data_IF_120504132530
#
_entry.id   IF_120504132530
#
_cell.length_a   1.000
_cell.length_b   1.000
_cell.length_c   1.000
_cell.angle_alpha   90.00
_cell.angle_beta   90.00
_cell.angle_gamma   90.00
#
_symmetry.space_group_name_H-M   'P 1'
#
loop_
_entity.id
_entity.type
_entity.pdbx_description
1 polymer ?
#
# COMPACT_ATOMS: atom_id res chain seq x y z
N UNK A 1 -8.54 62.44 -23.15
CA UNK A 1 -7.72 61.88 -22.23
C UNK A 1 -8.52 60.41 -21.90
N UNK A 2 -7.49 59.46 -22.31
CA UNK A 2 -6.92 58.09 -22.68
C UNK A 2 -6.74 57.09 -21.23
N UNK A 3 -6.84 56.62 -20.24
CA UNK A 3 -6.29 56.31 -19.12
C UNK A 3 -5.64 54.57 -19.64
N UNK A 4 -4.61 54.88 -19.46
CA UNK A 4 -3.40 53.67 -19.72
C UNK A 4 -3.59 52.55 -18.98
N UNK A 5 -3.97 51.56 -18.60
CA UNK A 5 -4.18 50.56 -17.87
C UNK A 5 -2.82 49.84 -17.85
N UNK A 6 -2.34 50.34 -16.53
CA UNK A 6 -0.95 49.57 -15.91
C UNK A 6 -0.80 48.26 -15.76
N UNK A 7 -0.59 47.59 -16.99
CA UNK A 7 -0.62 45.64 -16.87
C UNK A 7 0.38 45.49 -15.68
N UNK A 8 -0.41 45.42 -14.13
CA UNK A 8 0.75 44.75 -13.46
C UNK A 8 1.50 43.30 -13.69
N UNK A 9 3.00 43.65 -13.50
CA UNK A 9 3.99 42.15 -13.41
C UNK A 9 3.36 40.59 -12.65
N UNK A 10 2.92 39.98 -13.63
CA UNK A 10 2.69 38.52 -13.76
C UNK A 10 4.04 38.20 -12.26
N UNK A 11 3.24 37.72 -11.48
CA UNK A 11 4.39 37.29 -10.25
C UNK A 11 5.42 35.98 -10.93
N UNK A 12 6.79 36.22 -11.14
CA UNK A 12 7.63 35.26 -11.36
C UNK A 12 7.86 34.07 -11.18
N UNK A 13 7.07 32.78 -11.09
CA UNK A 13 7.48 31.53 -10.96
C UNK A 13 8.45 31.14 -10.47
N UNK A 14 8.07 30.80 -9.13
CA UNK A 14 9.22 30.07 -7.96
C UNK A 14 10.17 29.53 -8.85
N UNK A 15 11.55 29.49 -8.95
CA UNK A 15 12.20 28.38 -9.50
C UNK A 15 12.00 26.85 -8.63
N UNK A 16 11.32 26.06 -9.27
CA UNK A 16 10.75 24.89 -8.38
C UNK A 16 12.25 24.05 -8.20
N UNK A 17 13.15 23.60 -7.12
CA UNK A 17 14.00 23.19 -6.81
C UNK A 17 14.26 21.35 -7.24
N UNK A 18 13.35 20.83 -8.19
CA UNK A 18 13.13 19.84 -8.03
C UNK A 18 13.06 19.33 -9.58
N UNK A 19 14.10 19.00 -10.44
CA UNK A 19 14.60 18.61 -11.82
C UNK A 19 14.38 17.17 -11.66
N UNK A 20 14.01 16.14 -10.84
CA UNK A 20 13.25 14.74 -11.03
C UNK A 20 12.13 15.01 -11.69
N UNK A 21 12.00 14.10 -12.40
CA UNK A 21 10.98 14.19 -13.72
C UNK A 21 9.69 13.77 -12.54
N UNK A 22 9.01 15.08 -12.33
CA UNK A 22 7.36 15.50 -11.68
C UNK A 22 6.91 14.02 -12.47
N UNK A 23 6.16 13.27 -11.77
CA UNK A 23 5.05 12.24 -12.14
C UNK A 23 3.83 13.36 -12.76
N UNK A 24 3.75 13.14 -14.27
CA UNK A 24 2.37 14.01 -14.79
C UNK A 24 1.51 13.03 -13.69
N UNK A 25 1.04 13.63 -12.98
CA UNK A 25 -0.66 13.64 -12.36
C UNK A 25 -1.55 13.66 -13.52
N UNK A 26 -2.88 13.57 -12.93
CA UNK A 26 -4.28 13.40 -13.72
C UNK A 26 -4.24 14.44 -14.61
N UNK A 27 -4.70 14.65 -16.09
CA UNK A 27 -5.14 15.96 -16.68
C UNK A 27 -5.46 17.16 -16.28
N UNK A 28 -5.06 18.29 -16.35
CA UNK A 28 -5.48 19.09 -15.72
C UNK A 28 -6.86 19.47 -15.37
N UNK A 29 -8.04 19.18 -16.11
CA UNK A 29 -9.28 19.17 -16.06
C UNK A 29 -9.92 17.98 -15.28
N UNK A 30 -8.87 17.26 -14.65
CA UNK A 30 -9.37 16.15 -13.47
C UNK A 30 -8.82 16.51 -11.86
N UNK A 31 -8.07 17.39 -11.88
CA UNK A 31 -7.62 18.12 -10.94
C UNK A 31 -8.49 18.58 -9.55
N UNK A 32 -8.41 18.71 -8.20
CA UNK A 32 -8.77 19.36 -7.10
C UNK A 32 -7.76 20.50 -7.04
N UNK A 33 -8.05 21.45 -5.84
CA UNK A 33 -7.05 22.47 -5.36
C UNK A 33 -6.43 21.54 -4.12
N UNK A 34 -6.67 20.51 -3.75
CA UNK A 34 -6.35 19.60 -3.21
C UNK A 34 -5.17 18.43 -3.46
N UNK A 35 -5.30 18.55 -4.63
CA UNK A 35 -4.32 17.34 -5.36
C UNK A 35 -2.89 17.70 -5.46
N UNK A 36 -1.83 17.43 -4.55
CA UNK A 36 -0.47 17.25 -4.72
C UNK A 36 -0.10 16.08 -5.68
N UNK A 37 1.00 16.27 -5.92
CA UNK A 37 1.56 14.74 -6.72
C UNK A 37 1.64 13.93 -6.06
N UNK A 38 2.20 14.27 -4.59
CA UNK A 38 2.11 13.06 -3.45
C UNK A 38 1.24 12.17 -3.48
N UNK A 39 -0.63 12.90 -2.76
CA UNK A 39 -1.56 12.25 -2.76
C UNK A 39 -1.64 11.99 -4.26
N UNK A 40 -1.83 12.60 -5.12
CA UNK A 40 -2.24 11.65 -6.52
C UNK A 40 -1.06 10.37 -6.76
N UNK A 41 -0.27 10.34 -6.57
CA UNK A 41 0.74 9.48 -6.11
C UNK A 41 0.27 7.88 -5.70
N UNK A 42 0.04 8.39 -4.23
CA UNK A 42 -0.78 7.70 -3.38
C UNK A 42 -2.15 6.97 -3.52
N UNK A 43 -3.21 8.05 -4.20
CA UNK A 43 -4.07 7.47 -4.38
C UNK A 43 -3.89 5.86 -5.89
N UNK A 44 -3.40 6.49 -6.79
CA UNK A 44 -3.10 6.00 -7.86
C UNK A 44 -2.66 4.43 -7.24
N UNK A 45 -1.70 4.58 -6.34
CA UNK A 45 -1.08 3.04 -5.73
C UNK A 45 -2.56 2.20 -4.84
N UNK A 46 -3.15 3.07 -3.92
CA UNK A 46 -4.19 2.58 -3.27
C UNK A 46 -5.53 2.10 -4.24
N UNK A 47 -5.51 2.07 -5.35
CA UNK A 47 -6.64 1.94 -5.88
C UNK A 47 -5.84 0.70 -7.24
N UNK A 48 -4.86 0.83 -7.34
CA UNK A 48 -4.02 -0.07 -7.86
C UNK A 48 -4.06 -1.39 -6.55
N UNK A 49 -3.77 -1.44 -5.90
CA UNK A 49 -3.70 -2.39 -4.30
C UNK A 49 -5.19 -2.65 -4.41
N UNK A 50 -6.74 -2.11 -4.39
CA UNK A 50 -7.45 -2.48 -4.48
C UNK A 50 -8.15 -3.31 -6.13
N UNK A 51 -7.26 -2.66 -6.99
CA UNK A 51 -7.55 -3.45 -8.39
C UNK A 51 -6.99 -5.17 -8.07
N UNK A 52 -5.63 -5.40 -7.41
CA UNK A 52 -4.96 -6.20 -7.53
C UNK A 52 -5.54 -6.93 -6.17
N UNK A 53 -6.02 -6.57 -5.66
CA UNK A 53 -6.88 -7.48 -4.41
C UNK A 53 -8.43 -8.11 -5.15
N UNK A 54 -8.87 -7.27 -5.73
CA UNK A 54 -10.03 -7.87 -6.21
C UNK A 54 -10.02 -8.82 -7.15
N UNK A 55 -9.36 -8.74 -8.22
CA UNK A 55 -8.36 -9.59 -8.71
C UNK A 55 -7.70 -11.40 -8.29
N UNK A 56 -7.39 -11.21 -7.04
CA UNK A 56 -7.11 -12.43 -6.12
C UNK A 56 -8.25 -12.87 -5.89
N UNK A 57 -9.09 -11.92 -5.10
CA UNK A 57 -10.65 -12.45 -4.42
C UNK A 57 -11.29 -13.04 -5.70
N UNK A 58 -11.16 -12.50 -6.90
CA UNK A 58 -11.91 -13.08 -7.84
C UNK A 58 -11.44 -14.78 -8.65
N UNK A 59 -10.06 -14.74 -8.56
CA UNK A 59 -9.33 -15.79 -8.42
C UNK A 59 -9.58 -17.17 -7.59
N UNK A 60 -9.92 -16.57 -5.99
CA UNK A 60 -10.12 -17.59 -5.27
C UNK A 60 -11.58 -18.25 -5.35
N UNK A 61 -12.26 -16.99 -6.40
CA UNK A 61 -13.73 -17.70 -6.32
C UNK A 61 -13.98 -18.87 -7.43
N UNK A 62 -12.90 -18.22 -8.33
CA UNK A 62 -12.84 -19.33 -9.65
C UNK A 62 -12.38 -20.53 -8.81
N UNK A 63 -11.20 -20.96 -8.03
CA UNK A 63 -10.70 -22.03 -7.56
C UNK A 63 -12.09 -23.17 -7.72
N UNK A 64 -13.39 -22.91 -7.17
CA UNK A 64 -14.27 -23.50 -6.18
C UNK A 64 -15.41 -23.67 -7.43
N UNK A 65 -15.39 -22.55 -8.27
CA UNK A 65 -16.64 -22.78 -9.48
C UNK A 65 -16.04 -22.63 -10.78
N UNK A 66 -14.92 -22.68 -11.37
CA UNK A 66 -14.40 -22.98 -12.53
C UNK A 66 -13.02 -23.24 -12.39
N UNK A 67 -12.51 -24.38 -12.29
CA UNK A 67 -11.12 -24.84 -12.43
C UNK A 67 -10.24 -23.93 -14.29
N UNK A 68 -10.84 -24.41 -14.89
CA UNK A 68 -10.06 -23.76 -16.46
C UNK A 68 -9.87 -22.24 -16.35
N UNK A 69 -11.29 -21.44 -15.65
CA UNK A 69 -11.18 -20.16 -15.48
C UNK A 69 -10.28 -19.35 -14.71
N UNK A 70 -10.42 -20.25 -13.56
CA UNK A 70 -8.98 -20.11 -12.63
C UNK A 70 -7.49 -20.29 -12.79
N UNK A 71 -7.61 -21.29 -13.70
CA UNK A 71 -5.99 -21.40 -14.43
C UNK A 71 -5.74 -20.54 -15.55
N UNK A 72 -6.14 -20.35 -16.25
CA UNK A 72 -6.28 -19.10 -17.44
C UNK A 72 -6.41 -17.64 -17.06
N UNK A 73 -6.86 -17.41 -15.59
CA UNK A 73 -6.75 -16.00 -14.88
C UNK A 73 -5.72 -16.30 -14.12
N UNK A 74 -5.34 -16.94 -13.67
CA UNK A 74 -3.97 -17.11 -12.94
C UNK A 74 -2.98 -16.94 -13.44
N UNK A 75 -2.67 -17.68 -14.70
CA UNK A 75 -1.80 -17.05 -15.89
C UNK A 75 -1.69 -15.57 -16.28
N UNK A 76 -3.03 -15.44 -16.35
CA UNK A 76 -2.85 -13.93 -16.80
C UNK A 76 -2.81 -13.11 -15.85
N UNK A 77 -2.84 -13.20 -14.50
CA UNK A 77 -2.40 -12.22 -13.53
C UNK A 77 -0.86 -12.52 -13.14
N UNK A 78 -0.55 -13.38 -13.23
CA UNK A 78 0.99 -13.70 -13.43
C UNK A 78 1.61 -12.90 -14.44
N UNK A 79 1.36 -12.92 -15.72
CA UNK A 79 2.44 -12.58 -16.77
C UNK A 79 1.86 -11.23 -17.19
N UNK A 80 0.74 -10.48 -16.37
CA UNK A 80 0.01 -9.27 -16.22
C UNK A 80 0.40 -8.20 -14.83
N UNK A 81 1.16 -8.05 -14.21
CA UNK A 81 0.73 -7.67 -12.75
C UNK A 81 0.76 -6.32 -12.79
N UNK A 82 0.32 -6.05 -12.10
CA UNK A 82 0.04 -4.34 -11.84
C UNK A 82 1.32 -3.59 -11.20
N UNK A 83 2.18 -2.78 -11.75
CA UNK A 83 3.41 -2.70 -10.94
C UNK A 83 3.06 -1.66 -9.77
N UNK A 84 4.01 -1.49 -9.22
CA UNK A 84 4.17 -0.73 -7.70
C UNK A 84 4.17 0.88 -8.09
N UNK A 85 4.73 1.02 -9.26
CA UNK A 85 5.55 1.98 -9.51
C UNK A 85 5.39 2.40 -11.10
N UNK A 86 5.08 3.41 -12.03
CA UNK A 86 5.21 3.78 -13.56
C UNK A 86 4.44 4.54 -13.86
N UNK A 87 3.71 4.79 -14.75
CA UNK A 87 3.14 5.50 -14.87
C UNK A 87 1.51 5.76 -14.21
N UNK A 88 0.45 6.24 -14.06
CA UNK A 88 -0.59 6.54 -13.33
C UNK A 88 -1.34 5.42 -13.33
N UNK A 89 -1.78 5.16 -15.03
CA UNK A 89 -2.58 4.25 -15.41
C UNK A 89 -2.30 2.94 -15.20
N UNK A 90 -0.89 2.45 -15.59
CA UNK A 90 -0.65 1.63 -14.91
C UNK A 90 -0.49 1.14 -13.48
N UNK A 91 -0.44 1.84 -12.61
CA UNK A 91 -0.02 1.80 -10.82
C UNK A 91 -1.20 1.72 -10.85
N UNK A 92 -2.57 2.43 -11.04
CA UNK A 92 -3.78 2.05 -10.65
C UNK A 92 -4.32 0.58 -10.84
N UNK A 93 -4.21 0.28 -12.36
CA UNK A 93 -4.15 -1.15 -12.62
C UNK A 93 -5.64 -0.87 -13.94
N UNK A 94 -5.33 0.71 -14.22
CA UNK A 94 -6.34 1.17 -15.30
C UNK A 94 -5.85 0.29 -16.46
N UNK A 95 -4.81 0.08 -16.51
CA UNK A 95 -4.34 -0.65 -18.13
C UNK A 95 -4.59 -1.88 -18.15
N UNK A 96 -4.31 -2.58 -16.36
CA UNK A 96 -4.84 -4.24 -16.63
C UNK A 96 -6.21 -4.41 -17.22
N UNK A 97 -7.18 -3.47 -16.39
CA UNK A 97 -8.37 -3.54 -17.18
C UNK A 97 -9.23 -3.74 -18.23
N UNK A 98 -8.59 -2.49 -18.76
CA UNK A 98 -8.62 -1.96 -20.50
C UNK A 98 -7.90 -3.07 -20.97
N UNK A 99 -6.96 -3.91 -20.66
CA UNK A 99 -6.02 -4.87 -21.75
C UNK A 99 -7.54 -6.22 -21.63
N UNK A 100 -7.90 -6.45 -20.27
CA UNK A 100 -9.05 -7.43 -20.08
C UNK A 100 -10.58 -6.98 -20.75
N UNK A 101 -11.38 -6.05 -20.94
CA UNK A 101 -11.82 -5.13 -21.53
C UNK A 101 -11.76 -4.84 -23.03
N UNK A 102 -10.29 -4.86 -23.40
CA UNK A 102 -10.33 -5.07 -25.00
C UNK A 102 -10.13 -6.76 -25.88
N UNK A 103 -9.82 -7.32 -24.38
CA UNK A 103 -9.56 -8.69 -25.45
C UNK A 103 -11.19 -9.45 -25.79
N UNK A 104 -10.86 -10.40 -26.93
CA UNK A 104 -11.90 -11.20 -27.54
C UNK A 104 -12.05 -12.38 -26.24
N UNK A 105 -13.53 -13.32 -26.75
CA UNK A 105 -13.48 -14.68 -26.28
C UNK A 105 -12.39 -15.39 -26.82
N UNK A 106 -11.65 -16.11 -25.71
CA UNK A 106 -10.71 -17.00 -25.80
C UNK A 106 -10.84 -18.39 -25.35
N UNK A 107 -9.83 -19.15 -25.97
CA UNK A 107 -10.02 -20.52 -25.54
C UNK A 107 -9.31 -20.86 -24.03
N UNK A 108 -9.72 -21.63 -23.38
CA UNK A 108 -8.98 -21.68 -22.30
C UNK A 108 -9.06 -23.41 -21.97
N UNK A 109 -7.53 -24.41 -22.04
CA UNK A 109 -7.40 -25.53 -21.93
C UNK A 109 -6.75 -25.77 -20.92
N UNK A 110 -6.96 -26.63 -19.66
CA UNK A 110 -6.71 -26.77 -18.77
C UNK A 110 -5.87 -28.19 -18.51
N UNK A 111 -4.31 -28.09 -18.53
CA UNK A 111 -3.51 -29.07 -18.73
C UNK A 111 -3.00 -29.35 -17.46
N UNK A 112 -3.36 -30.26 -16.92
CA UNK A 112 -2.62 -31.01 -15.69
C UNK A 112 -1.41 -31.61 -16.17
N UNK A 113 -0.80 -32.15 -17.02
CA UNK A 113 0.11 -32.56 -17.55
C UNK A 113 -0.32 -33.76 -17.39
N UNK A 114 -1.82 -34.43 -17.85
CA UNK A 114 -2.10 -35.85 -18.36
C UNK A 114 -1.76 -36.02 -19.63
N UNK A 115 -1.60 -37.57 -20.20
CA UNK A 115 -1.17 -38.28 -21.19
C UNK A 115 -2.61 -37.94 -21.81
N UNK A 116 -1.80 -37.19 -23.27
CA UNK A 116 -2.99 -37.00 -24.29
C UNK A 116 -4.35 -37.88 -24.58
N UNK A 117 -3.93 -39.16 -23.94
CA UNK A 117 -5.26 -40.13 -24.56
C UNK A 117 -6.52 -39.88 -23.13
N UNK A 118 -6.17 -39.72 -21.74
CA UNK A 118 -7.16 -39.03 -20.73
C UNK A 118 -7.28 -37.99 -20.66
N UNK A 119 -6.92 -36.70 -21.58
CA UNK A 119 -7.36 -35.35 -21.56
C UNK A 119 -8.82 -35.05 -22.40
N UNK A 120 -9.59 -35.76 -21.57
CA UNK A 120 -10.60 -35.62 -22.01
C UNK A 120 -11.64 -33.66 -21.38
N UNK A 121 -10.67 -33.24 -21.12
CA UNK A 121 -11.14 -32.14 -20.64
C UNK A 121 -11.59 -30.97 -22.48
N UNK A 122 -12.73 -30.91 -22.20
CA UNK A 122 -12.97 -29.84 -23.37
C UNK A 122 -12.45 -28.19 -23.26
N UNK A 123 -12.13 -27.72 -24.78
CA UNK A 123 -12.18 -26.42 -24.48
C UNK A 123 -13.23 -25.50 -23.72
N UNK A 124 -12.89 -24.40 -22.91
CA UNK A 124 -13.74 -23.72 -22.02
C UNK A 124 -13.58 -22.64 -22.89
N UNK A 125 -14.67 -21.74 -23.26
CA UNK A 125 -14.69 -20.29 -23.92
C UNK A 125 -14.46 -19.48 -22.44
N UNK A 126 -13.36 -18.45 -22.34
CA UNK A 126 -13.35 -17.49 -21.39
C UNK A 126 -13.73 -16.26 -21.65
N UNK A 127 -14.89 -15.32 -21.18
CA UNK A 127 -14.57 -14.08 -21.49
C UNK A 127 -14.09 -13.20 -20.80
N UNK A 128 -12.91 -12.67 -21.30
CA UNK A 128 -12.02 -11.60 -20.63
C UNK A 128 -12.98 -10.49 -19.86
N UNK A 129 -13.61 -10.38 -20.62
CA UNK A 129 -14.49 -8.71 -20.11
C UNK A 129 -15.55 -9.01 -19.27
N UNK A 130 -15.94 -9.72 -19.26
CA UNK A 130 -17.04 -10.22 -18.16
C UNK A 130 -16.12 -10.47 -17.07
N UNK A 131 -14.43 -11.17 -16.72
CA UNK A 131 -13.68 -11.20 -15.42
C UNK A 131 -13.47 -9.69 -15.45
N UNK A 132 -13.09 -8.56 -16.48
CA UNK A 132 -13.00 -7.52 -16.08
C UNK A 132 -13.94 -6.17 -15.11
N UNK A 133 -15.82 -6.88 -15.69
CA UNK A 133 -16.56 -6.53 -15.39
C UNK A 133 -16.44 -6.68 -13.85
N UNK A 134 -16.71 -8.21 -13.20
CA UNK A 134 -16.34 -8.36 -11.61
C UNK A 134 -15.24 -7.96 -11.14
N UNK A 135 -14.36 -7.65 -11.71
CA UNK A 135 -12.97 -6.95 -10.88
C UNK A 135 -13.45 -5.70 -10.39
N UNK A 136 -14.34 -5.02 -11.59
CA UNK A 136 -14.62 -3.55 -11.14
C UNK A 136 -15.82 -3.75 -9.81
N UNK A 137 -16.87 -4.73 -10.40
CA UNK A 137 -17.28 -4.83 -8.83
C UNK A 137 -17.15 -5.10 -7.98
N UNK A 138 -16.13 -6.13 -7.40
CA UNK A 138 -15.45 -6.39 -6.43
C UNK A 138 -14.71 -5.42 -5.54
N UNK A 139 -13.98 -4.67 -6.64
CA UNK A 139 -13.54 -3.71 -6.09
C UNK A 139 -13.94 -2.34 -5.68
N UNK A 140 -14.79 -2.22 -5.72
CA UNK A 140 -16.14 -0.94 -5.41
C UNK A 140 -16.54 -1.45 -4.23
N UNK A 141 -16.80 -2.52 -3.82
CA UNK A 141 -17.23 -3.58 -2.50
C UNK A 141 -15.60 -3.46 -1.63
N UNK A 142 -14.57 -3.81 -1.99
CA UNK A 142 -13.48 -3.70 -1.27
C UNK A 142 -13.17 -2.49 -0.98
N UNK A 143 -13.41 -0.94 -1.93
CA UNK A 143 -13.05 -0.17 -1.58
C UNK A 143 -14.07 0.86 -0.68
N UNK A 144 -15.45 0.01 -0.54
CA UNK A 144 -16.25 0.89 1.13
C UNK A 144 -15.78 0.25 2.05
N UNK A 145 -15.52 -1.03 2.35
CA UNK A 145 -15.07 -2.11 3.55
C UNK A 145 -13.98 -1.31 3.86
N UNK A 146 -12.77 -0.59 3.15
CA UNK A 146 -11.65 -0.29 3.59
C UNK A 146 -11.91 1.11 3.66
N UNK A 147 -12.71 1.52 3.45
CA UNK A 147 -13.21 3.41 4.01
C UNK A 147 -13.86 2.57 5.17
N UNK A 148 -14.86 2.41 5.46
CA UNK A 148 -15.31 1.89 7.01
C UNK A 148 -14.12 1.35 7.77
N UNK A 149 -13.03 0.10 7.57
CA UNK A 149 -12.06 0.14 8.44
C UNK A 149 -11.07 1.32 8.92
N UNK A 150 -10.78 2.31 7.65
CA UNK A 150 -9.81 3.26 7.93
C UNK A 150 -10.76 4.40 8.76
N UNK A 151 -12.20 4.77 9.04
CA UNK A 151 -12.72 5.21 9.91
C UNK A 151 -12.28 4.84 11.25
N UNK A 152 -12.23 3.65 11.58
CA UNK A 152 -11.30 3.18 13.13
C UNK A 152 -10.15 3.58 13.76
N UNK A 153 -9.26 3.80 12.53
CA UNK A 153 -8.29 4.37 13.19
C UNK A 153 -7.91 5.00 14.12
N UNK A 154 -8.79 6.04 14.26
CA UNK A 154 -8.46 7.01 15.57
C UNK A 154 -8.85 6.69 16.74
N UNK A 155 -10.05 5.87 17.06
CA UNK A 155 -9.87 4.46 18.33
C UNK A 155 -8.64 3.74 18.81
N UNK A 156 -8.41 2.74 17.35
CA UNK A 156 -7.30 1.80 17.07
C UNK A 156 -5.92 2.65 18.19
N UNK A 157 -6.20 3.84 17.14
CA UNK A 157 -4.48 4.31 17.79
C UNK A 157 -4.86 4.73 19.69
N UNK A 158 -6.21 5.30 20.12
CA UNK A 158 -6.17 5.51 21.28
C UNK A 158 -6.39 3.99 21.87
N UNK A 159 -6.48 3.35 21.29
CA UNK A 159 -6.65 2.03 22.45
C UNK A 159 -5.09 1.22 22.45
N UNK A 160 -4.46 1.72 21.08
CA UNK A 160 -2.52 1.16 21.73
C UNK A 160 -1.78 1.91 22.41
N UNK A 161 -2.62 3.40 22.69
CA UNK A 161 -1.73 4.43 23.64
C UNK A 161 -1.88 4.24 25.17
N UNK A 162 -2.92 3.68 25.33
CA UNK A 162 -3.94 2.86 26.46
C UNK A 162 -3.00 1.86 26.64
N UNK A 163 -2.83 0.65 25.86
CA UNK A 163 -2.50 -0.40 26.08
C UNK A 163 -0.40 -0.22 26.90
N UNK A 164 -0.18 0.56 25.60
CA UNK A 164 1.33 0.90 25.63
C UNK A 164 1.93 1.29 27.05
N UNK A 165 1.08 2.05 27.66
CA UNK A 165 0.82 2.84 29.11
C UNK A 165 0.80 1.81 30.37
N UNK A 166 -0.11 0.94 29.99
CA UNK A 166 -0.07 0.12 31.02
C UNK A 166 0.64 -0.80 31.32
N UNK A 167 1.38 -1.34 30.00
CA UNK A 167 2.26 -2.09 29.97
C UNK A 167 3.58 -1.47 30.64
N UNK A 168 3.86 -0.49 30.49
CA UNK A 168 4.97 0.19 30.54
C UNK A 168 4.79 0.69 31.92
N UNK A 169 4.07 0.66 32.82
CA UNK A 169 3.61 1.10 34.24
C UNK A 169 3.42 0.26 34.90
N UNK A 170 3.39 -1.21 34.43
CA UNK A 170 3.01 -2.41 35.25
C UNK A 170 4.13 -2.62 36.07
N UNK A 171 3.81 -3.23 37.24
CA UNK A 171 5.06 -3.11 38.57
C UNK A 171 6.46 -4.48 37.98
N UNK A 172 5.83 -4.93 37.61
CA UNK A 172 6.55 -6.28 36.69
C UNK A 172 7.58 -6.48 36.08
N UNK A 173 7.52 -5.11 35.72
CA UNK A 173 9.33 -4.90 35.00
C UNK A 173 10.21 -4.03 36.10
N UNK A 174 10.01 -3.94 37.03
CA UNK A 174 10.75 -3.35 38.14
C UNK A 174 11.48 -4.49 38.85
N UNK A 175 11.32 -5.28 38.97
CA UNK A 175 11.74 -6.15 39.77
C UNK A 175 12.91 -7.43 39.20
N UNK A 176 13.59 -7.02 38.63
CA UNK A 176 15.62 -7.26 38.49
C UNK A 176 16.24 -6.53 38.44
N UNK A 177 16.75 -5.59 39.65
CA UNK A 177 18.10 -5.06 39.85
C UNK A 177 18.55 -5.45 41.34
N UNK A 178 19.11 -6.90 41.42
CA UNK A 178 19.65 -7.11 42.73
C UNK A 178 20.28 -6.18 43.29
N UNK A 179 20.05 -4.80 44.26
CA UNK A 179 20.40 -4.56 45.32
C UNK A 179 21.95 -5.20 46.12
N UNK A 180 22.86 -6.05 44.93
CA UNK A 180 23.84 -6.77 45.89
C UNK A 180 25.35 -6.36 45.16
N UNK A 181 25.62 -5.26 46.05
CA UNK A 181 27.47 -5.33 46.58
C UNK A 181 27.60 -3.60 46.81
N UNK A 182 27.73 -3.35 47.97
CA UNK A 182 28.50 -2.76 48.52
C UNK A 182 28.26 -3.41 49.98
N UNK A 183 28.93 -4.27 49.98
CA UNK A 183 29.71 -4.40 51.77
C UNK A 183 31.10 -4.25 51.20
N UNK A 184 31.60 -3.28 51.66
CA UNK A 184 32.71 -2.69 51.54
C UNK A 184 33.07 -1.99 53.54
N UNK A 185 33.76 -3.13 53.73
CA UNK A 185 34.14 -3.16 55.51
C UNK A 185 34.64 -1.58 56.01
N UNK A 186 34.51 -1.64 57.40
CA UNK A 186 35.25 -0.17 58.05
C UNK A 186 36.81 -0.75 58.21
N UNK A 187 37.32 -0.18 57.78
CA UNK A 187 39.35 -0.21 57.86
C UNK A 187 39.43 1.23 58.52
N UNK A 188 40.14 1.11 59.87
CA UNK A 188 40.63 2.70 60.20
C UNK A 188 41.77 2.63 59.41
N UNK A 189 42.26 3.95 59.51
CA UNK A 189 43.30 4.84 59.41
C UNK A 189 43.34 6.01 59.95
N UNK A 190 43.97 6.28 61.26
CA UNK A 190 43.92 7.92 61.77
C UNK A 190 44.47 9.04 61.12
N UNK A 191 44.19 9.74 62.09
CA UNK A 191 44.41 11.30 61.50
C UNK A 191 45.90 11.40 61.75
N UNK A 192 46.58 11.28 59.73
CA UNK A 192 48.28 12.03 60.18
C UNK A 192 47.83 13.80 59.86
N UNK A 193 48.05 14.28 61.57
CA UNK A 193 48.96 15.41 61.29
C UNK A 193 50.20 15.61 61.13
N UNK A 194 50.49 16.15 60.30
CA UNK A 194 51.47 16.83 59.89
C UNK A 194 51.48 18.29 58.88
N UNK A 195 51.89 19.30 59.30
CA UNK A 195 51.77 20.67 58.47
C UNK A 195 52.88 20.60 57.26
N UNK A 196 51.80 21.68 55.98
CA UNK A 196 52.58 22.32 55.23
C UNK A 196 53.70 23.28 55.47
N UNK A 197 55.10 22.97 54.66
CA UNK A 197 56.24 24.24 54.68
C UNK A 197 57.19 23.72 53.59
N UNK A 198 57.78 24.90 53.01
CA UNK A 198 57.39 25.90 51.93
C UNK A 198 57.30 25.39 50.62
#
# INVERSE_FOLDING_TARGET
>A
MGYRIREIPRSRKGKSYENKKRRRGRPAGQRSADDTPLRDGNRDRLIGLLTERAARTLLYYLSETNQHLYYWFGVYIRDNPIPRNGHWDDVSGETFLRNLLSRGIERAQYDLGHDSMYAHFGECGVDPRNLAQRIMDIRTQIAKEMTEDLSNIAEENSLLMRETLVTAFSLDNVVDHPLSQWEGTPSGGGPDDSPLQP
#
